data_IF_519101630812
#
_entry.id   IF_519101630812
#
_cell.length_a   1.000
_cell.length_b   1.000
_cell.length_c   1.000
_cell.angle_alpha   90.00
_cell.angle_beta   90.00
_cell.angle_gamma   90.00
#
_symmetry.space_group_name_H-M   'P 1'
#
loop_
_entity.id
_entity.type
_entity.pdbx_description
1 polymer ?
#
# COMPACT_ATOMS: atom_id res chain seq x y z
N UNK A 1 -1.55 6.54 -19.73
CA UNK A 1 -0.06 6.11 -19.38
C UNK A 1 0.85 6.98 -20.49
N UNK A 2 0.35 6.71 -21.80
CA UNK A 2 1.59 7.42 -22.41
C UNK A 2 1.58 9.02 -22.66
N UNK A 3 0.65 9.35 -22.64
CA UNK A 3 0.98 11.31 -21.84
C UNK A 3 1.37 11.58 -20.91
N UNK A 4 1.37 10.60 -19.80
CA UNK A 4 2.31 10.90 -18.49
C UNK A 4 4.12 10.22 -18.57
N UNK A 5 4.38 8.80 -19.41
CA UNK A 5 5.61 8.55 -19.74
C UNK A 5 5.75 10.07 -20.55
N UNK A 6 5.22 10.43 -21.74
CA UNK A 6 6.04 11.61 -22.73
C UNK A 6 6.11 12.98 -21.35
N UNK A 7 5.27 13.09 -20.56
CA UNK A 7 5.79 14.27 -20.05
C UNK A 7 6.75 14.13 -19.05
N UNK A 8 6.80 12.87 -18.10
CA UNK A 8 8.24 12.55 -17.59
C UNK A 8 9.23 12.85 -18.42
N UNK A 9 9.59 12.12 -19.38
CA UNK A 9 11.01 12.32 -20.33
C UNK A 9 10.93 13.50 -21.01
N UNK A 10 10.00 14.41 -21.33
CA UNK A 10 10.03 16.16 -21.68
C UNK A 10 10.57 16.48 -20.17
N UNK A 11 10.38 16.85 -19.21
CA UNK A 11 10.67 16.68 -17.89
C UNK A 11 12.28 16.47 -17.46
N UNK A 12 12.30 15.08 -17.61
CA UNK A 12 13.74 14.48 -17.50
C UNK A 12 14.72 15.35 -18.71
N UNK A 13 14.39 15.13 -20.04
CA UNK A 13 14.87 16.53 -20.94
C UNK A 13 15.24 18.03 -20.67
N UNK A 14 14.34 18.60 -20.12
CA UNK A 14 14.08 20.07 -18.94
C UNK A 14 15.37 20.35 -18.36
N UNK A 15 15.74 19.25 -17.53
CA UNK A 15 16.52 19.01 -16.23
C UNK A 15 17.79 18.59 -16.03
N UNK A 16 18.30 18.27 -17.31
CA UNK A 16 19.61 17.86 -17.76
C UNK A 16 19.85 16.81 -16.68
N UNK A 17 18.88 15.55 -16.70
CA UNK A 17 19.57 14.49 -16.59
C UNK A 17 19.95 13.74 -16.93
N UNK A 18 20.88 12.40 -16.65
CA UNK A 18 21.71 11.77 -16.99
C UNK A 18 21.20 10.82 -18.26
N UNK A 19 22.42 10.61 -19.14
CA UNK A 19 21.89 10.13 -20.60
C UNK A 19 20.83 8.82 -20.53
N UNK A 20 21.41 8.06 -19.57
CA UNK A 20 21.45 7.02 -18.74
C UNK A 20 19.45 6.64 -18.59
N UNK A 21 19.36 8.07 -17.37
CA UNK A 21 18.33 7.60 -17.38
C UNK A 21 16.77 8.17 -18.33
N UNK A 22 17.46 9.40 -18.79
CA UNK A 22 16.93 9.54 -20.26
C UNK A 22 16.50 8.71 -21.52
N UNK A 23 17.61 7.53 -21.40
CA UNK A 23 17.07 6.32 -22.25
C UNK A 23 16.24 5.59 -22.03
N UNK A 24 16.14 4.84 -20.86
CA UNK A 24 15.45 4.34 -19.91
C UNK A 24 13.88 4.85 -19.48
N UNK A 25 13.74 6.15 -19.39
CA UNK A 25 11.95 6.95 -19.87
C UNK A 25 11.75 6.93 -21.17
N UNK A 26 12.80 6.89 -22.48
CA UNK A 26 12.38 6.75 -23.72
C UNK A 26 11.95 5.16 -24.12
N UNK A 27 12.66 4.25 -23.67
CA UNK A 27 12.20 3.36 -23.63
C UNK A 27 10.76 2.69 -22.88
N UNK A 28 10.52 3.25 -21.89
CA UNK A 28 9.59 2.79 -21.17
C UNK A 28 8.04 3.74 -21.49
N UNK A 29 8.40 4.65 -22.65
CA UNK A 29 7.56 5.54 -23.40
C UNK A 29 7.43 4.88 -24.31
N UNK A 30 8.28 4.01 -25.22
CA UNK A 30 7.80 2.96 -26.44
C UNK A 30 7.09 2.00 -26.46
N UNK A 31 7.56 0.90 -25.01
CA UNK A 31 6.74 0.42 -24.26
C UNK A 31 5.25 0.35 -24.22
N UNK A 32 5.04 2.07 -23.82
CA UNK A 32 3.60 2.25 -23.50
C UNK A 32 2.94 2.73 -25.22
N UNK A 33 3.53 3.14 -25.97
CA UNK A 33 3.10 4.00 -26.93
C UNK A 33 2.82 2.05 -28.12
N UNK A 34 3.58 1.41 -27.82
CA UNK A 34 3.10 -0.05 -28.07
C UNK A 34 2.05 -0.87 -27.81
N UNK A 35 2.31 -1.19 -26.46
CA UNK A 35 1.03 -1.35 -25.70
C UNK A 35 -0.14 -0.55 -26.43
N UNK A 36 -0.42 0.82 -26.10
CA UNK A 36 -1.48 1.87 -26.64
C UNK A 36 -2.27 1.73 -28.26
N UNK A 37 -1.24 1.27 -29.41
CA UNK A 37 -1.50 0.80 -30.64
C UNK A 37 -1.84 -1.01 -30.61
N UNK A 38 -1.70 -1.51 -29.87
CA UNK A 38 -1.74 -3.03 -29.42
C UNK A 38 -3.39 -2.81 -28.90
N UNK A 39 -3.20 -2.06 -27.81
CA UNK A 39 -5.08 -1.95 -27.84
C UNK A 39 -5.86 -1.29 -28.68
N UNK A 40 -5.64 -0.40 -30.11
CA UNK A 40 -6.09 -0.02 -30.75
C UNK A 40 -6.04 0.32 -31.82
N UNK A 41 -5.87 -1.12 -32.48
CA UNK A 41 -4.95 -1.92 -33.59
C UNK A 41 -5.48 -0.87 -35.08
N UNK A 42 -6.69 -0.57 -35.11
CA UNK A 42 -7.52 0.28 -36.21
C UNK A 42 -7.90 1.85 -35.92
N UNK A 43 -7.63 2.09 -34.78
CA UNK A 43 -7.24 3.74 -34.12
C UNK A 43 -9.18 4.32 -34.24
N UNK A 44 -9.75 3.18 -34.23
CA UNK A 44 -11.38 3.44 -33.96
C UNK A 44 -12.02 3.93 -32.83
N UNK A 45 -11.31 3.87 -31.59
CA UNK A 45 -11.29 4.68 -30.93
C UNK A 45 -11.04 5.81 -30.56
N UNK A 46 -9.47 5.72 -31.57
CA UNK A 46 -9.30 7.62 -31.65
C UNK A 46 -10.25 8.27 -32.31
N UNK A 47 -10.57 7.58 -33.11
CA UNK A 47 -11.76 8.49 -34.29
C UNK A 47 -13.12 8.63 -33.85
N UNK A 48 -13.42 7.87 -32.93
CA UNK A 48 -14.69 8.01 -32.46
C UNK A 48 -14.28 9.18 -31.28
N UNK A 49 -12.92 9.49 -30.73
CA UNK A 49 -12.58 11.01 -29.55
C UNK A 49 -12.57 11.95 -31.07
N UNK A 50 -11.56 11.30 -31.72
CA UNK A 50 -11.56 12.93 -32.41
C UNK A 50 -13.03 13.31 -33.44
N UNK A 51 -13.60 12.42 -33.57
CA UNK A 51 -15.51 13.21 -34.04
C UNK A 51 -15.98 13.47 -32.57
N UNK A 52 -16.52 13.22 -31.95
CA UNK A 52 -16.87 13.96 -30.33
C UNK A 52 -15.76 15.47 -30.39
N UNK A 53 -14.76 15.47 -30.38
CA UNK A 53 -13.90 16.23 -30.17
C UNK A 53 -13.61 17.74 -31.28
N UNK A 54 -13.97 17.22 -32.63
CA UNK A 54 -14.08 18.01 -33.84
C UNK A 54 -15.31 18.95 -33.85
N UNK A 55 -16.27 18.52 -33.40
CA UNK A 55 -17.66 19.06 -32.58
C UNK A 55 -17.33 20.65 -31.99
N UNK A 56 -16.38 20.82 -30.95
CA UNK A 56 -15.95 21.40 -30.16
C UNK A 56 -14.93 22.28 -30.21
N UNK A 57 -13.92 21.80 -31.01
CA UNK A 57 -12.34 22.22 -31.16
C UNK A 57 -12.10 22.22 -32.94
N UNK A 58 -11.48 23.12 -32.81
CA UNK A 58 -11.09 23.45 -34.66
C UNK A 58 -9.31 22.67 -34.78
N UNK A 59 -8.78 22.74 -33.48
CA UNK A 59 -8.04 22.06 -33.03
C UNK A 59 -7.74 21.58 -31.69
N UNK A 60 -7.92 20.40 -31.11
CA UNK A 60 -8.42 20.04 -29.42
C UNK A 60 -7.04 20.46 -29.29
N UNK A 61 -5.77 20.13 -29.58
CA UNK A 61 -4.36 20.28 -29.09
C UNK A 61 -4.08 21.82 -28.79
N UNK A 62 -4.35 22.55 -29.34
CA UNK A 62 -4.38 24.07 -29.44
C UNK A 62 -4.81 24.46 -28.69
N UNK A 63 -5.99 24.41 -29.09
CA UNK A 63 -7.81 24.97 -28.72
C UNK A 63 -8.07 24.51 -26.94
N UNK A 64 -8.00 23.16 -26.53
CA UNK A 64 -8.68 22.86 -25.39
C UNK A 64 -8.00 23.51 -24.19
N UNK A 65 -6.80 23.81 -24.25
CA UNK A 65 -6.43 24.80 -22.86
C UNK A 65 -6.19 26.19 -23.42
N UNK A 66 -6.63 27.14 -24.39
CA UNK A 66 -6.42 28.56 -24.75
C UNK A 66 -6.94 29.08 -23.44
N UNK A 67 -8.14 28.44 -22.74
CA UNK A 67 -8.71 29.66 -21.50
C UNK A 67 -7.86 29.57 -20.64
N UNK A 68 -6.70 28.75 -20.65
CA UNK A 68 -5.77 29.25 -19.29
C UNK A 68 -4.85 30.10 -19.60
N UNK A 69 -4.50 30.59 -20.84
CA UNK A 69 -3.73 31.90 -21.25
C UNK A 69 -4.41 32.98 -22.00
N UNK A 70 -5.43 33.21 -21.59
CA UNK A 70 -6.39 34.07 -22.31
C UNK A 70 -6.01 35.39 -21.63
N UNK A 71 -6.40 36.46 -22.18
CA UNK A 71 -5.92 37.99 -21.64
C UNK A 71 -7.03 38.54 -21.12
N UNK A 72 -9.00 37.95 -21.60
CA UNK A 72 -9.89 38.51 -20.66
C UNK A 72 -9.67 37.94 -19.34
N UNK A 73 -10.42 38.86 -18.60
CA UNK A 73 -10.30 39.22 -16.77
C UNK A 73 -11.43 38.06 -16.92
N UNK A 74 -12.49 37.68 -17.13
CA UNK A 74 -13.14 36.84 -16.78
C UNK A 74 -12.95 35.11 -17.10
N UNK A 75 -12.21 35.08 -18.22
CA UNK A 75 -11.32 33.82 -18.10
C UNK A 75 -10.47 33.69 -17.19
N UNK A 76 -9.79 34.15 -17.08
CA UNK A 76 -8.48 34.72 -16.21
C UNK A 76 -9.29 34.07 -14.75
N UNK A 77 -10.31 34.48 -14.26
CA UNK A 77 -11.05 34.60 -13.03
C UNK A 77 -11.45 33.24 -12.85
N UNK A 78 -11.74 32.66 -13.78
CA UNK A 78 -12.49 31.61 -14.46
C UNK A 78 -11.23 30.20 -14.17
N UNK A 79 -10.29 30.68 -14.70
CA UNK A 79 -8.94 29.31 -14.96
C UNK A 79 -8.83 29.62 -13.46
N UNK A 80 -8.33 30.55 -12.64
CA UNK A 80 -7.59 30.65 -11.47
C UNK A 80 -8.45 29.68 -10.52
N UNK A 81 -9.79 29.92 -10.67
CA UNK A 81 -11.12 29.23 -10.15
C UNK A 81 -10.85 27.59 -10.19
N UNK A 82 -11.22 27.05 -11.41
CA UNK A 82 -10.90 25.79 -12.03
C UNK A 82 -9.80 25.52 -11.37
N UNK A 83 -8.49 26.11 -11.28
CA UNK A 83 -6.95 25.48 -10.91
C UNK A 83 -6.99 25.65 -9.70
N UNK A 84 -7.64 26.21 -8.60
CA UNK A 84 -7.45 26.23 -7.36
C UNK A 84 -9.17 25.11 -6.93
N UNK A 85 -9.98 24.79 -7.75
CA UNK A 85 -10.60 23.63 -7.15
C UNK A 85 -9.82 22.35 -7.58
N UNK A 86 -9.28 22.30 -8.47
CA UNK A 86 -8.32 20.88 -8.84
C UNK A 86 -7.35 20.85 -7.68
N UNK A 87 -6.58 22.01 -7.44
CA UNK A 87 -5.38 21.84 -6.73
C UNK A 87 -6.41 21.38 -4.93
N UNK A 88 -7.54 21.93 -4.18
CA UNK A 88 -8.48 21.73 -3.30
C UNK A 88 -9.03 20.30 -3.93
N UNK A 89 -9.00 19.14 -4.72
CA UNK A 89 -9.38 18.04 -4.89
C UNK A 89 -8.09 17.11 -4.91
N UNK A 90 -7.07 17.65 -5.03
CA UNK A 90 -5.93 16.97 -5.21
C UNK A 90 -5.13 16.19 -3.30
N UNK A 91 -5.58 18.20 -3.43
CA UNK A 91 -5.06 17.75 -1.65
C UNK A 91 -5.99 17.03 -0.58
N UNK A 92 -7.61 17.52 -0.87
CA UNK A 92 -8.56 16.39 -0.52
C UNK A 92 -7.98 14.41 -0.56
N UNK A 93 -7.28 14.01 -1.86
CA UNK A 93 -7.06 12.91 -2.39
C UNK A 93 -5.80 12.84 -1.85
N UNK A 94 -4.79 13.10 -1.05
CA UNK A 94 -3.52 12.98 -0.47
C UNK A 94 -3.60 13.31 0.76
N UNK A 95 -4.79 14.12 1.01
CA UNK A 95 -5.00 13.62 2.81
C UNK A 95 -6.16 12.61 3.15
N UNK A 96 -6.47 11.89 2.36
CA UNK A 96 -7.17 10.55 2.81
C UNK A 96 -6.82 9.54 2.72
N UNK A 97 -6.81 9.14 3.66
CA UNK A 97 -5.92 7.80 4.33
C UNK A 97 -5.91 6.88 3.31
N UNK A 98 -4.88 6.38 2.65
CA UNK A 98 -4.74 5.33 1.26
C UNK A 98 -3.91 4.33 1.80
N UNK A 99 -5.10 3.41 2.91
CA UNK A 99 -4.70 2.43 3.00
C UNK A 99 -4.37 1.70 4.27
N UNK A 100 -4.95 2.40 5.24
CA UNK A 100 -5.27 2.35 6.80
C UNK A 100 -6.11 0.91 7.82
N UNK A 101 -7.12 0.84 6.90
CA UNK A 101 -7.94 -0.07 7.91
C UNK A 101 -8.14 -1.55 7.31
N UNK A 102 -8.82 -1.67 5.71
CA UNK A 102 -9.00 -3.00 5.37
C UNK A 102 -9.00 -3.02 4.19
N UNK A 103 -9.86 -1.99 3.21
CA UNK A 103 -9.81 -1.71 1.24
C UNK A 103 -9.51 -0.60 0.99
N UNK A 104 -9.14 -0.60 0.09
CA UNK A 104 -9.28 0.28 -1.43
C UNK A 104 -10.81 0.24 -1.86
N UNK A 105 -10.40 1.58 -2.86
CA UNK A 105 -12.25 1.68 -3.20
C UNK A 105 -12.47 0.42 -4.34
N UNK A 106 -11.11 0.10 -4.80
CA UNK A 106 -10.70 -1.02 -5.54
C UNK A 106 -11.63 -2.16 -4.98
N UNK A 107 -11.63 -2.50 -3.45
CA UNK A 107 -12.02 -3.67 -2.88
C UNK A 107 -11.17 -4.62 -2.55
N UNK A 108 -9.48 -4.05 -2.89
CA UNK A 108 -8.72 -4.75 -1.95
C UNK A 108 -7.82 -4.49 -0.86
N UNK A 109 -6.37 -4.95 -0.30
CA UNK A 109 -5.52 -4.13 0.72
C UNK A 109 -4.72 -3.87 -0.31
N UNK A 110 -3.92 -2.85 0.18
CA UNK A 110 -2.79 -2.60 0.25
C UNK A 110 -1.81 -2.39 1.71
N UNK A 111 -0.60 -2.75 1.75
CA UNK A 111 -0.12 -2.70 3.18
C UNK A 111 1.30 -2.85 2.87
N UNK A 112 2.19 -2.08 3.90
CA UNK A 112 3.94 -2.41 4.01
C UNK A 112 3.91 -3.71 4.26
N UNK A 113 4.87 -4.64 3.63
CA UNK A 113 5.75 -5.56 4.43
C UNK A 113 7.17 -5.72 5.00
N UNK A 114 6.49 -5.85 6.44
CA UNK A 114 7.91 -5.94 7.10
C UNK A 114 8.94 -6.54 7.13
N UNK A 115 9.89 -7.22 5.85
CA UNK A 115 10.48 -8.04 5.46
C UNK A 115 10.95 -7.25 4.97
N UNK A 116 10.52 -6.77 3.73
CA UNK A 116 10.77 -6.12 2.43
C UNK A 116 10.87 -4.48 2.49
N UNK A 117 10.18 -4.13 3.23
CA UNK A 117 9.46 -2.60 2.88
C UNK A 117 8.63 -2.42 1.67
N UNK A 118 8.31 -3.43 0.81
CA UNK A 118 7.86 -3.29 -0.43
C UNK A 118 5.82 -3.12 0.12
N UNK A 119 5.29 -2.24 -1.07
CA UNK A 119 3.96 -2.64 -0.77
C UNK A 119 3.78 -3.64 -1.47
N UNK A 120 2.30 -4.52 -0.61
CA UNK A 120 2.08 -5.82 -0.82
C UNK A 120 0.43 -5.24 -1.03
N UNK A 121 -0.27 -6.08 -2.36
CA UNK A 121 -1.37 -6.26 -2.96
C UNK A 121 -2.04 -7.23 -3.11
N UNK A 122 -2.90 -7.60 -1.97
CA UNK A 122 -3.53 -8.79 -0.99
C UNK A 122 -4.71 -8.51 -2.39
N UNK A 123 -4.89 -9.77 -3.18
CA UNK A 123 -6.22 -9.48 -4.19
C UNK A 123 -6.81 -10.80 -4.58
N UNK A 124 -7.77 -10.66 -4.47
CA UNK A 124 -8.84 -12.05 -4.31
C UNK A 124 -9.29 -12.15 -5.69
N UNK A 125 -9.31 -13.51 -6.41
CA UNK A 125 -9.65 -14.50 -7.03
C UNK A 125 -10.72 -15.07 -6.57
N UNK A 126 -12.15 -15.36 -7.02
CA UNK A 126 -12.97 -16.00 -6.11
C UNK A 126 -12.86 -16.36 -4.81
N UNK A 127 -12.33 -17.70 -4.66
CA UNK A 127 -11.82 -18.10 -2.93
C UNK A 127 -10.50 -17.97 -2.46
N UNK A 128 -9.47 -17.50 -3.48
CA UNK A 128 -8.23 -17.26 -3.98
C UNK A 128 -7.83 -15.51 -2.88
N UNK A 129 -6.99 -15.73 -2.25
CA UNK A 129 -6.27 -14.78 -1.68
C UNK A 129 -4.96 -14.75 -2.62
N UNK A 130 -4.42 -13.91 -2.95
CA UNK A 130 -2.96 -14.13 -3.71
C UNK A 130 -2.93 -12.36 -3.53
N UNK A 131 -1.37 -12.47 -2.60
CA UNK A 131 -0.45 -11.47 -2.45
C UNK A 131 0.77 -11.27 -3.02
N UNK A 132 0.89 -10.15 -3.84
CA UNK A 132 1.75 -9.65 -4.97
C UNK A 132 2.73 -8.73 -4.16
N UNK A 133 4.25 -8.73 -4.23
CA UNK A 133 5.16 -7.35 -3.74
C UNK A 133 5.38 -7.10 -4.99
N UNK A 134 5.56 -5.75 -5.16
CA UNK A 134 5.38 -4.83 -5.94
C UNK A 134 6.47 -3.76 -5.53
N UNK A 135 7.62 -3.59 -6.44
CA UNK A 135 8.97 -2.39 -6.21
C UNK A 135 7.85 -1.51 -6.49
N UNK A 136 7.31 -0.55 -5.58
CA UNK A 136 6.68 0.70 -6.07
C UNK A 136 6.99 1.49 -4.80
N UNK A 137 8.16 2.22 -5.08
CA UNK A 137 8.68 3.19 -3.28
C UNK A 137 7.57 4.15 -3.06
N UNK A 138 6.39 4.90 -3.63
CA UNK A 138 5.50 5.64 -3.70
C UNK A 138 4.55 5.35 -2.83
N UNK A 139 4.20 3.82 -3.46
CA UNK A 139 2.98 3.12 -2.78
C UNK A 139 3.12 2.40 -1.03
N UNK A 140 4.46 2.02 -1.11
CA UNK A 140 5.12 1.11 -0.36
C UNK A 140 5.27 2.51 0.80
N UNK A 141 5.34 3.68 0.68
CA UNK A 141 5.69 4.75 1.40
C UNK A 141 4.31 5.36 2.04
N UNK A 142 3.47 5.17 1.13
CA UNK A 142 1.62 5.70 1.48
C UNK A 142 1.27 4.26 2.07
N UNK A 143 1.70 3.31 2.13
CA UNK A 143 0.97 2.24 2.63
C UNK A 143 1.87 2.04 4.16
N UNK A 144 2.76 2.65 4.38
CA UNK A 144 3.08 2.80 5.96
C UNK A 144 2.08 4.19 6.23
N UNK A 145 1.98 5.43 5.84
CA UNK A 145 0.71 6.51 6.15
C UNK A 145 -0.03 6.20 6.89
N UNK A 146 0.09 6.38 8.24
CA UNK A 146 -1.03 6.30 9.29
C UNK A 146 -1.93 7.07 9.36
N UNK A 147 -1.59 8.50 9.59
CA UNK A 147 -2.31 9.88 9.18
C UNK A 147 -1.85 10.80 8.35
N UNK A 148 -2.45 11.37 7.31
CA UNK A 148 -2.19 13.55 6.83
C UNK A 148 -2.98 14.03 6.84
N UNK A 149 -2.48 15.11 7.81
CA UNK A 149 -3.97 16.15 8.21
C UNK A 149 -2.98 17.29 8.68
N UNK A 150 -4.12 18.55 8.22
CA UNK A 150 -3.48 19.96 8.62
C UNK A 150 -4.21 19.72 9.96
N UNK A 151 -3.21 20.67 10.71
CA UNK A 151 -3.22 21.19 12.17
C UNK A 151 -3.96 22.37 11.89
N UNK A 152 -4.33 22.93 13.00
CA UNK A 152 -4.60 24.49 12.89
C UNK A 152 -4.49 25.51 12.55
N UNK A 153 -2.91 25.52 12.68
CA UNK A 153 -2.02 26.47 12.82
C UNK A 153 -1.89 26.18 10.70
N UNK A 154 -2.52 25.31 9.85
CA UNK A 154 -2.12 24.82 8.60
C UNK A 154 -0.87 24.06 8.33
N UNK A 155 -0.32 23.62 8.99
CA UNK A 155 0.87 22.33 9.24
C UNK A 155 0.61 21.29 8.91
N UNK A 156 1.32 20.23 8.40
CA UNK A 156 0.92 19.54 7.41
C UNK A 156 1.65 18.43 8.45
N UNK A 157 0.70 17.77 9.31
CA UNK A 157 1.36 16.45 9.81
C UNK A 157 1.05 15.20 9.64
N UNK A 158 2.49 14.18 9.38
CA UNK A 158 2.22 12.83 8.93
C UNK A 158 2.40 11.93 10.41
N UNK A 159 1.76 10.92 10.34
CA UNK A 159 1.78 9.92 11.37
C UNK A 159 2.42 8.66 10.46
N UNK A 160 2.98 7.76 10.85
CA UNK A 160 3.48 6.35 10.48
C UNK A 160 2.54 5.24 11.08
N UNK A 161 2.75 3.65 10.19
CA UNK A 161 1.94 3.14 11.00
C UNK A 161 3.16 1.97 11.81
N UNK A 162 4.46 2.06 11.84
CA UNK A 162 5.42 1.70 12.10
C UNK A 162 6.79 1.98 11.93
N UNK A 163 7.80 1.92 12.55
CA UNK A 163 9.31 2.54 11.68
C UNK A 163 9.97 1.31 11.85
N UNK A 164 9.94 0.26 13.05
CA UNK A 164 10.73 -1.08 13.00
C UNK A 164 10.26 -2.03 11.87
N UNK A 165 11.41 -1.95 11.23
CA UNK A 165 11.23 -3.91 10.57
C UNK A 165 12.21 -4.88 10.81
N UNK A 166 12.19 -5.93 10.03
CA UNK A 166 13.18 -6.98 10.15
C UNK A 166 14.88 -7.01 10.40
N UNK A 167 15.22 -5.70 9.50
CA UNK A 167 16.75 -5.35 9.78
C UNK A 167 16.77 -3.93 9.34
N UNK A 168 17.84 -3.82 9.52
CA UNK A 168 18.22 -1.72 9.37
C UNK A 168 18.41 -1.81 8.15
N UNK A 169 18.76 -2.18 7.41
CA UNK A 169 18.51 -2.21 5.19
C UNK A 169 17.15 -1.89 5.51
N UNK A 170 16.05 -2.69 5.54
CA UNK A 170 14.49 -2.69 5.29
C UNK A 170 14.36 -1.63 6.29
N UNK A 171 14.61 -0.80 7.36
CA UNK A 171 14.06 0.24 8.18
C UNK A 171 14.75 1.60 7.29
N UNK A 172 15.76 1.38 6.33
CA UNK A 172 16.42 2.64 6.20
C UNK A 172 15.91 2.51 4.66
N UNK A 173 15.80 1.39 4.03
CA UNK A 173 14.85 1.47 2.71
C UNK A 173 13.46 2.07 2.71
N UNK A 174 12.45 2.17 3.93
CA UNK A 174 10.93 2.06 3.90
C UNK A 174 10.99 3.70 4.21
N UNK A 175 12.20 3.94 5.28
CA UNK A 175 12.35 5.71 5.21
C UNK A 175 12.33 6.19 4.08
N UNK A 176 13.37 5.68 3.02
CA UNK A 176 13.01 6.39 2.46
C UNK A 176 11.89 6.13 0.91
N UNK A 177 11.39 5.77 1.04
CA UNK A 177 10.13 4.86 0.71
C UNK A 177 8.85 5.93 1.26
N UNK A 178 8.82 6.01 2.42
CA UNK A 178 7.88 7.24 3.42
C UNK A 178 8.42 8.33 2.87
N UNK A 179 9.67 8.65 2.57
CA UNK A 179 10.11 10.07 2.15
C UNK A 179 9.57 10.56 0.66
N UNK A 180 9.87 9.65 0.03
CA UNK A 180 8.57 10.00 -1.08
C UNK A 180 7.38 10.15 -0.69
N UNK A 181 6.67 9.42 -0.30
CA UNK A 181 5.36 9.75 -0.21
C UNK A 181 5.10 10.85 0.80
N UNK A 182 5.85 11.54 1.74
CA UNK A 182 5.83 12.54 2.38
C UNK A 182 6.30 13.98 1.12
N UNK A 183 6.98 13.63 0.48
CA UNK A 183 7.23 14.58 -0.91
C UNK A 183 6.22 15.14 -1.76
N UNK A 184 5.65 13.97 -2.50
CA UNK A 184 4.51 13.65 -3.13
C UNK A 184 2.97 14.47 -2.18
N UNK A 185 2.70 14.01 -1.01
CA UNK A 185 1.49 14.45 -0.30
C UNK A 185 2.17 16.37 -0.29
N UNK A 186 2.97 16.31 0.50
CA UNK A 186 3.69 18.04 0.46
C UNK A 186 3.18 18.96 -0.53
N UNK A 187 3.48 18.37 -1.61
CA UNK A 187 3.81 18.84 -2.91
C UNK A 187 2.23 19.46 -3.89
N UNK A 188 1.25 18.68 -2.66
CA UNK A 188 0.11 18.55 -3.29
C UNK A 188 -1.20 19.80 -2.22
N UNK A 189 -0.23 19.75 -1.10
CA UNK A 189 -1.04 20.35 0.14
C UNK A 189 -0.34 21.67 0.48
N UNK A 190 0.76 21.84 0.05
CA UNK A 190 1.48 22.53 0.76
C UNK A 190 2.35 23.64 -0.82
N UNK A 191 2.94 22.79 -1.40
CA UNK A 191 3.60 23.09 -2.69
C UNK A 191 2.34 23.74 -4.03
N UNK A 192 1.36 23.41 -3.99
CA UNK A 192 0.51 23.70 -4.84
C UNK A 192 -0.22 24.94 -4.59
N UNK A 193 -0.41 25.48 -3.64
CA UNK A 193 -1.28 26.98 -2.62
C UNK A 193 0.00 27.87 -2.73
N UNK A 194 1.27 27.58 -3.02
CA UNK A 194 2.39 28.76 -2.93
C UNK A 194 1.50 29.68 -3.92
N UNK A 195 1.63 30.68 -3.21
CA UNK A 195 0.94 32.46 -3.68
C UNK A 195 2.51 32.89 -4.39
N UNK A 196 2.14 34.03 -5.69
CA UNK A 196 3.66 34.68 -6.12
C UNK A 196 4.54 34.80 -5.38
N UNK A 197 5.68 34.96 -5.91
CA UNK A 197 6.86 35.37 -5.39
C UNK A 197 6.34 36.72 -4.17
N UNK A 198 6.51 37.37 -4.74
CA UNK A 198 6.36 38.63 -3.32
C UNK A 198 5.42 38.42 -1.93
N UNK A 199 4.58 37.55 -2.14
CA UNK A 199 3.59 37.31 -0.80
C UNK A 199 3.93 35.73 -0.22
N UNK A 200 4.33 35.11 -1.34
CA UNK A 200 5.49 33.82 -0.63
C UNK A 200 6.50 34.17 0.04
N UNK A 201 7.50 35.25 0.11
CA UNK A 201 8.21 35.64 0.82
C UNK A 201 7.39 36.12 2.45
N UNK A 202 6.39 36.19 2.80
CA UNK A 202 5.90 36.73 4.15
C UNK A 202 5.55 35.44 4.96
N UNK A 203 4.79 34.38 3.94
CA UNK A 203 3.78 33.13 4.33
C UNK A 203 4.82 31.88 4.07
N UNK A 204 5.22 31.38 3.13
CA UNK A 204 6.03 30.09 3.14
C UNK A 204 7.21 29.69 4.20
N UNK A 205 7.65 30.83 5.02
CA UNK A 205 8.50 30.09 5.86
C UNK A 205 7.37 29.91 7.03
N UNK A 206 6.38 29.73 6.92
CA UNK A 206 5.33 29.39 7.87
C UNK A 206 5.04 27.96 8.47
N UNK A 207 4.58 27.57 7.17
CA UNK A 207 3.70 25.75 7.42
C UNK A 207 5.30 24.95 7.35
N UNK A 208 5.04 24.01 8.60
CA UNK A 208 5.87 23.03 8.43
C UNK A 208 4.86 21.95 8.46
N UNK A 209 5.99 20.97 7.59
CA UNK A 209 6.06 19.21 7.57
C UNK A 209 6.39 18.45 9.28
N UNK A 210 5.32 18.57 9.85
CA UNK A 210 5.63 17.84 11.23
C UNK A 210 5.48 16.14 11.03
N UNK A 211 6.48 15.83 11.50
CA UNK A 211 6.68 14.06 11.07
C UNK A 211 6.05 13.11 12.72
N UNK A 212 5.59 12.57 13.15
CA UNK A 212 4.91 11.85 14.09
C UNK A 212 6.73 10.71 14.74
N UNK A 213 6.77 10.52 15.75
CA UNK A 213 7.88 9.23 15.64
C UNK A 213 6.87 8.19 15.73
N UNK A 214 7.48 7.05 15.09
CA UNK A 214 6.45 5.66 15.47
C UNK A 214 7.05 5.17 16.72
N UNK A 215 5.57 4.77 17.41
CA UNK A 215 6.20 3.91 18.43
C UNK A 215 6.90 2.78 18.59
N UNK A 216 6.80 1.92 17.81
CA UNK A 216 7.95 0.73 17.92
C UNK A 216 9.16 1.30 17.19
N UNK A 217 9.68 2.48 16.45
CA UNK A 217 11.55 2.79 16.51
C UNK A 217 11.01 4.48 16.15
N UNK A 218 11.32 5.29 17.63
CA UNK A 218 11.30 6.69 17.28
C UNK A 218 12.27 7.09 16.32
N UNK A 219 13.37 6.90 16.17
CA UNK A 219 14.81 6.97 15.11
C UNK A 219 14.08 7.42 13.70
N UNK A 220 13.05 6.29 13.42
CA UNK A 220 12.75 6.09 12.10
C UNK A 220 11.62 7.52 11.55
N UNK A 221 11.51 8.25 12.36
CA UNK A 221 11.52 10.27 11.59
C UNK A 221 12.54 10.97 11.48
N UNK A 222 13.73 10.56 11.86
CA UNK A 222 14.55 11.02 12.03
C UNK A 222 15.68 10.80 10.39
N UNK A 223 15.00 9.24 10.20
CA UNK A 223 15.56 8.52 8.61
C UNK A 223 14.62 9.44 7.72
N UNK A 224 13.48 9.14 7.81
CA UNK A 224 12.60 9.92 6.58
C UNK A 224 12.78 11.56 6.55
N UNK A 225 13.39 12.23 7.46
CA UNK A 225 13.51 13.44 7.53
C UNK A 225 14.70 13.85 6.66
N UNK A 226 16.13 12.89 7.02
CA UNK A 226 16.92 12.81 6.16
C UNK A 226 16.84 11.85 4.57
N UNK A 227 16.08 11.53 4.45
CA UNK A 227 15.73 11.04 3.54
C UNK A 227 15.05 12.41 2.53
N UNK A 228 13.84 12.47 3.07
CA UNK A 228 13.38 13.81 2.78
C UNK A 228 14.31 15.12 2.56
N UNK A 229 15.14 15.24 2.84
CA UNK A 229 15.77 16.54 2.74
C UNK A 229 17.19 16.32 1.42
N UNK A 230 17.63 15.07 1.44
CA UNK A 230 18.16 14.51 0.45
C UNK A 230 17.39 14.79 -0.90
N UNK A 231 16.12 14.06 -0.87
CA UNK A 231 15.10 14.05 -2.25
C UNK A 231 14.36 15.50 -2.32
N UNK A 232 14.30 16.72 -1.69
CA UNK A 232 13.87 17.75 -1.72
C UNK A 232 14.59 18.63 -0.85
N UNK A 233 15.73 19.42 -0.90
CA UNK A 233 16.46 20.46 -0.09
C UNK A 233 15.87 21.52 0.24
N UNK A 234 14.74 21.82 -0.36
CA UNK A 234 14.28 23.17 -0.04
C UNK A 234 13.39 23.07 0.86
N UNK A 235 13.08 21.82 1.27
CA UNK A 235 12.25 21.30 2.92
C UNK A 235 13.26 21.26 3.90
N UNK A 236 14.26 21.92 3.74
CA UNK A 236 15.52 21.76 5.02
C UNK A 236 15.03 22.78 6.00
N UNK A 237 14.65 22.83 7.15
CA UNK A 237 14.41 23.55 8.14
C UNK A 237 12.72 24.14 8.28
N UNK A 238 11.77 23.02 7.26
CA UNK A 238 10.55 23.22 7.37
C UNK A 238 9.94 21.90 7.90
N UNK A 239 10.75 21.01 8.08
CA UNK A 239 10.18 19.31 8.33
C UNK A 239 10.59 19.08 10.41
N UNK A 240 9.40 18.96 10.99
CA UNK A 240 9.74 18.93 12.89
C UNK A 240 9.79 17.46 12.85
N UNK A 241 10.01 17.45 13.66
CA UNK A 241 9.57 15.76 14.15
C UNK A 241 9.45 16.08 15.84
N UNK A 242 8.01 15.51 16.07
CA UNK A 242 7.60 15.75 17.41
C UNK A 242 7.13 13.97 17.52
N UNK A 243 7.03 13.94 19.41
CA UNK A 243 7.17 12.72 19.89
C UNK A 243 5.74 12.11 19.66
N UNK A 244 5.17 11.18 19.16
CA UNK A 244 3.49 10.64 18.49
C UNK A 244 2.96 11.57 19.99
N UNK A 245 1.61 12.40 19.72
CA UNK A 245 0.98 13.12 20.23
C UNK A 245 -0.62 12.33 20.92
N UNK A 246 -0.96 10.90 19.94
CA UNK A 246 -1.64 9.98 20.28
C UNK A 246 -1.29 8.95 21.09
N UNK A 247 -1.38 8.84 22.31
CA UNK A 247 -0.94 7.23 23.28
C UNK A 247 -1.62 6.81 22.35
N UNK A 248 -0.31 5.75 21.56
CA UNK A 248 -0.67 4.80 20.86
C UNK A 248 -1.33 3.73 21.62
N UNK A 249 -2.30 3.22 21.48
CA UNK A 249 -3.25 2.42 22.18
C UNK A 249 -2.49 0.88 22.46
N UNK A 250 -1.72 1.03 23.06
CA UNK A 250 -0.59 -0.78 22.78
C UNK A 250 -1.35 -1.75 22.49
N UNK A 251 -1.28 -2.36 21.63
CA UNK A 251 -2.13 -3.71 21.07
C UNK A 251 -2.28 -4.50 21.98
N UNK A 252 -3.37 -4.63 22.52
CA UNK A 252 -4.24 -5.63 23.70
C UNK A 252 -3.06 -6.90 23.79
N UNK A 253 -2.98 -7.67 25.06
CA UNK A 253 -1.67 -8.84 24.31
C UNK A 253 -3.34 -9.44 24.45
N UNK A 254 -2.81 -10.66 22.98
CA UNK A 254 -4.13 -11.74 23.14
C UNK A 254 -4.15 -12.29 24.25
N UNK A 255 -5.43 -12.33 24.38
CA UNK A 255 -6.03 -13.07 26.04
C UNK A 255 -5.70 -14.89 26.11
N UNK A 256 -5.63 -15.32 24.63
CA UNK A 256 -5.61 -16.34 24.68
C UNK A 256 -4.77 -17.23 23.48
N UNK A 257 -4.32 -16.72 22.65
CA UNK A 257 -3.48 -16.88 21.13
C UNK A 257 -1.95 -17.79 21.73
N UNK A 258 -1.60 -17.16 22.55
CA UNK A 258 -0.46 -17.99 23.16
C UNK A 258 -0.15 -19.26 24.14
N UNK A 259 -1.55 -19.32 25.19
CA UNK A 259 -1.62 -20.31 25.55
C UNK A 259 -2.50 -21.65 24.91
N UNK A 260 -2.80 -21.07 23.82
CA UNK A 260 -3.75 -22.00 22.52
C UNK A 260 -2.41 -22.51 21.76
N UNK A 261 -1.56 -21.90 21.72
CA UNK A 261 -0.82 -22.23 20.57
C UNK A 261 0.00 -23.47 21.81
N UNK A 262 0.72 -23.28 22.85
CA UNK A 262 1.34 -23.82 23.50
C UNK A 262 0.51 -25.53 23.63
N UNK A 263 -0.76 -25.27 23.94
CA UNK A 263 -1.52 -26.94 23.99
C UNK A 263 -2.16 -27.21 22.58
N UNK A 264 -1.38 -26.40 21.56
CA UNK A 264 -1.53 -27.33 20.72
C UNK A 264 -1.06 -28.44 20.04
N UNK A 265 -1.26 -29.30 19.31
CA UNK A 265 -0.67 -30.53 19.22
C UNK A 265 0.44 -30.15 18.07
N UNK A 266 1.55 -31.07 18.13
CA UNK A 266 2.56 -31.09 16.90
C UNK A 266 1.66 -31.72 15.80
N UNK A 267 2.42 -31.50 14.37
CA UNK A 267 1.59 -31.75 13.48
C UNK A 267 3.07 -33.61 13.32
N UNK A 268 2.33 -34.31 13.46
CA UNK A 268 3.03 -35.85 13.69
C UNK A 268 2.90 -36.46 12.07
N UNK A 269 2.55 -35.63 11.13
CA UNK A 269 2.31 -36.07 10.15
C UNK A 269 3.85 -35.89 9.23
N UNK A 270 4.05 -37.13 8.36
CA UNK A 270 5.00 -37.57 7.12
C UNK A 270 4.82 -36.33 6.04
N UNK A 271 5.82 -36.61 5.26
CA UNK A 271 6.15 -35.35 4.05
C UNK A 271 5.21 -35.77 3.41
N UNK A 272 4.46 -36.69 3.35
CA UNK A 272 2.94 -36.74 2.56
C UNK A 272 1.85 -36.15 3.16
N UNK A 273 1.98 -35.74 4.13
CA UNK A 273 0.53 -35.01 4.87
C UNK A 273 0.85 -33.52 4.59
N UNK A 274 2.20 -33.24 4.87
CA UNK A 274 2.32 -31.66 4.31
C UNK A 274 2.74 -31.20 3.40
N UNK A 275 2.93 -32.04 2.05
CA UNK A 275 2.47 -32.34 0.77
C UNK A 275 1.12 -31.53 0.14
N UNK A 276 0.39 -32.59 1.13
CA UNK A 276 -1.40 -32.59 1.18
C UNK A 276 -1.64 -30.91 1.53
N UNK A 277 -1.17 -30.90 2.31
CA UNK A 277 -1.19 -29.61 3.10
C UNK A 277 -0.83 -28.41 2.00
N UNK A 278 0.14 -27.82 1.73
CA UNK A 278 0.78 -27.45 0.74
C UNK A 278 0.14 -26.94 -0.29
N UNK A 279 -0.37 -28.29 -1.15
CA UNK A 279 -0.86 -28.28 -2.45
C UNK A 279 -2.81 -27.91 -2.00
N UNK A 280 -3.34 -27.63 -0.78
CA UNK A 280 -4.21 -27.27 -0.62
C UNK A 280 -4.47 -25.90 -0.44
N UNK A 281 -2.83 -24.94 0.63
CA UNK A 281 -2.69 -23.67 0.06
C UNK A 281 -2.22 -23.05 -0.97
N UNK A 282 -1.98 -24.08 -2.01
CA UNK A 282 -1.06 -23.45 -3.21
C UNK A 282 -2.81 -23.08 -4.05
N UNK A 283 -3.77 -24.17 -3.86
CA UNK A 283 -5.23 -24.01 -4.43
C UNK A 283 -5.93 -22.75 -3.72
N UNK A 284 -5.77 -22.33 -2.42
CA UNK A 284 -6.15 -21.40 -2.16
C UNK A 284 -5.11 -19.73 -2.24
N UNK A 285 -4.24 -19.53 -3.12
CA UNK A 285 -3.74 -18.88 -3.86
C UNK A 285 -2.69 -18.15 -3.13
N UNK A 286 -2.08 -19.26 -1.88
CA UNK A 286 -0.85 -18.72 -1.02
C UNK A 286 0.13 -19.25 -1.89
N UNK A 287 1.42 -18.42 -1.98
CA UNK A 287 2.84 -19.06 -2.57
C UNK A 287 3.50 -20.08 -2.31
N UNK A 288 3.18 -21.25 -2.68
CA UNK A 288 3.94 -22.47 -1.79
C UNK A 288 5.20 -22.67 -2.67
N UNK A 289 5.42 -22.56 -3.91
CA UNK A 289 6.70 -22.96 -4.64
C UNK A 289 8.45 -22.65 -3.76
N UNK A 290 8.61 -22.45 -3.35
CA UNK A 290 9.71 -22.27 -2.66
C UNK A 290 9.51 -22.48 -1.18
N UNK A 291 8.71 -23.23 -0.08
CA UNK A 291 8.73 -23.06 1.12
C UNK A 291 8.97 -24.41 1.13
N UNK A 292 9.99 -24.61 2.14
CA UNK A 292 11.03 -25.88 2.17
C UNK A 292 9.77 -26.79 3.24
N UNK A 293 8.80 -27.22 3.07
CA UNK A 293 8.45 -28.06 3.89
C UNK A 293 8.33 -28.60 5.14
N UNK A 294 9.89 -29.02 5.07
CA UNK A 294 10.67 -30.19 6.45
C UNK A 294 10.31 -28.64 7.49
N UNK A 295 10.86 -27.45 7.19
CA UNK A 295 11.63 -26.15 8.00
C UNK A 295 10.03 -25.90 8.37
N UNK A 296 9.42 -25.23 7.37
CA UNK A 296 7.69 -24.43 7.60
C UNK A 296 6.87 -25.12 8.55
N UNK A 297 6.94 -26.44 8.23
CA UNK A 297 5.74 -27.28 9.15
C UNK A 297 6.31 -27.80 10.80
N UNK A 298 8.10 -27.13 11.01
CA UNK A 298 8.57 -28.05 12.45
C UNK A 298 7.66 -27.16 13.53
N UNK A 299 6.89 -25.85 13.25
CA UNK A 299 6.59 -25.17 14.24
C UNK A 299 5.05 -25.13 14.59
N UNK A 300 4.91 -25.78 13.57
CA UNK A 300 3.12 -25.53 13.54
C UNK A 300 2.27 -26.52 14.30
N UNK A 301 1.42 -26.18 15.00
CA UNK A 301 0.82 -26.47 15.87
C UNK A 301 -0.99 -26.84 15.48
N UNK A 302 -1.62 -28.06 15.74
CA UNK A 302 -2.97 -28.12 15.37
C UNK A 302 -3.47 -27.99 16.59
N UNK A 303 -4.61 -26.67 16.57
CA UNK A 303 -5.72 -26.56 17.48
C UNK A 303 -7.20 -27.32 16.98
N UNK A 304 -7.47 -26.99 18.23
CA UNK A 304 -9.05 -27.45 18.21
C UNK A 304 -10.17 -26.20 18.67
N UNK A 305 -11.00 -25.30 17.99
CA UNK A 305 -11.73 -24.50 18.25
C UNK A 305 -13.30 -24.59 18.07
N UNK A 306 -13.70 -24.62 19.22
CA UNK A 306 -15.38 -25.30 19.79
C UNK A 306 -16.36 -23.70 18.85
N UNK A 307 -17.43 -24.22 18.74
CA UNK A 307 -18.71 -23.56 18.38
C UNK A 307 -18.57 -22.42 19.26
N UNK A 308 -18.84 -21.21 19.02
CA UNK A 308 -18.79 -19.63 19.48
C UNK A 308 -17.25 -19.32 20.44
N UNK A 309 -16.03 -19.96 19.95
CA UNK A 309 -14.95 -19.51 20.68
C UNK A 309 -14.51 -18.00 19.84
N UNK A 310 -13.70 -17.50 20.67
CA UNK A 310 -12.64 -16.79 19.80
C UNK A 310 -11.80 -17.36 19.29
N UNK A 311 -11.15 -16.80 18.13
CA UNK A 311 -10.25 -17.35 17.29
C UNK A 311 -8.68 -16.01 17.88
N UNK A 312 -9.42 -14.84 16.72
CA UNK A 312 -8.55 -13.53 17.39
C UNK A 312 -9.90 -12.62 17.80
N UNK A 313 -9.14 -11.46 18.54
CA UNK A 313 -9.66 -10.33 19.05
C UNK A 313 -9.46 -8.87 17.80
N UNK A 314 -9.91 -8.28 17.41
CA UNK A 314 -9.44 -7.11 16.92
C UNK A 314 -8.66 -6.25 18.21
N UNK A 315 -7.59 -5.35 16.98
CA UNK A 315 -6.92 -4.54 18.37
C UNK A 315 -6.12 -5.17 19.27
N UNK A 316 -6.39 -6.40 18.89
CA UNK A 316 -4.57 -7.12 19.38
C UNK A 316 -3.36 -7.19 19.20
N UNK A 317 -2.33 -7.43 19.44
CA UNK A 317 -1.15 -8.09 18.94
C UNK A 317 -1.26 -9.28 17.87
N UNK A 318 -0.76 -9.56 16.81
CA UNK A 318 -1.19 -10.34 15.64
C UNK A 318 0.44 -11.15 15.92
N UNK A 319 -0.07 -11.80 16.74
CA UNK A 319 1.19 -13.02 16.80
C UNK A 319 1.16 -14.49 15.96
N UNK A 320 0.22 -14.77 15.33
CA UNK A 320 -0.28 -16.05 14.58
C UNK A 320 -0.75 -16.11 13.78
N UNK A 321 -0.30 -16.95 12.60
CA UNK A 321 -1.42 -17.02 11.41
C UNK A 321 -2.55 -18.44 11.67
N UNK A 322 -3.35 -18.58 11.51
CA UNK A 322 -4.42 -19.62 11.49
C UNK A 322 -4.84 -19.93 9.90
N UNK A 323 -4.96 -21.49 9.98
CA UNK A 323 -5.27 -21.59 8.46
C UNK A 323 -6.52 -22.85 8.88
N UNK A 324 -7.94 -22.77 8.56
CA UNK A 324 -8.49 -23.73 9.08
C UNK A 324 -8.65 -24.73 8.21
N UNK A 325 -9.23 -25.86 8.58
CA UNK A 325 -8.78 -26.87 7.64
C UNK A 325 -10.22 -27.12 6.66
N UNK A 326 -11.27 -26.87 7.18
CA UNK A 326 -12.73 -27.01 7.03
C UNK A 326 -13.38 -25.20 7.22
N UNK A 327 -14.19 -25.42 6.47
CA UNK A 327 -15.20 -24.08 6.88
C UNK A 327 -16.05 -24.03 8.42
N UNK A 328 -16.22 -22.76 8.55
CA UNK A 328 -16.31 -22.74 10.29
C UNK A 328 -15.87 -21.37 10.68
N UNK A 329 -15.42 -20.50 10.24
CA UNK A 329 -15.15 -19.55 11.43
C UNK A 329 -15.89 -18.08 10.00
N UNK A 330 -16.35 -17.12 11.26
CA UNK A 330 -16.85 -15.86 10.48
C UNK A 330 -15.90 -15.21 11.27
N UNK A 331 -15.69 -13.98 10.16
CA UNK A 331 -14.81 -12.97 10.24
C UNK A 331 -15.63 -11.60 10.74
N UNK A 332 -15.34 -10.92 11.78
CA UNK A 332 -15.90 -9.20 11.89
C UNK A 332 -14.84 -8.19 11.62
N UNK A 333 -14.90 -7.57 10.30
CA UNK A 333 -13.74 -6.87 10.14
C UNK A 333 -14.25 -4.97 11.06
N UNK A 334 -13.10 -4.79 11.74
CA UNK A 334 -13.64 -3.50 12.13
C UNK A 334 -13.79 -2.13 10.76
N UNK A 335 -14.16 -1.14 11.24
CA UNK A 335 -14.35 -0.03 9.81
C UNK A 335 -15.33 -0.34 8.99
N UNK A 336 -16.49 -0.72 10.06
CA UNK A 336 -18.04 -1.15 9.20
C UNK A 336 -18.59 -2.07 8.05
N UNK A 337 -17.40 -2.59 7.75
CA UNK A 337 -17.23 -3.60 6.19
C UNK A 337 -17.95 -4.97 7.01
N UNK A 338 -18.76 -5.43 6.00
CA UNK A 338 -20.09 -6.91 6.10
C UNK A 338 -18.71 -7.66 6.70
N UNK A 339 -19.36 -8.58 7.68
CA UNK A 339 -18.96 -9.59 8.10
C UNK A 339 -18.72 -10.89 7.04
N UNK A 340 -18.25 -11.84 6.74
CA UNK A 340 -17.95 -12.81 6.05
C UNK A 340 -17.78 -14.17 6.62
N UNK A 341 -17.88 -15.34 5.46
CA UNK A 341 -17.51 -16.47 6.21
C UNK A 341 -15.99 -16.92 5.48
N UNK A 342 -14.98 -17.27 6.53
CA UNK A 342 -13.49 -17.05 6.26
C UNK A 342 -13.46 -18.95 5.39
N UNK A 343 -12.80 -19.10 3.90
CA UNK A 343 -12.93 -20.21 3.57
C UNK A 343 -11.41 -21.00 3.78
N UNK A 344 -12.13 -22.26 3.95
CA UNK A 344 -11.40 -23.57 4.52
C UNK A 344 -9.79 -23.00 3.35
N UNK A 345 -8.33 -23.58 4.41
CA UNK A 345 -7.71 -23.47 3.75
C UNK A 345 -6.86 -22.25 3.60
N UNK A 346 -7.60 -20.81 3.94
CA UNK A 346 -7.03 -19.47 3.81
C UNK A 346 -6.63 -19.48 4.55
N UNK A 347 -5.44 -18.66 4.77
CA UNK A 347 -4.63 -17.82 6.20
C UNK A 347 -5.55 -16.59 6.68
N UNK A 348 -5.58 -16.60 7.74
CA UNK A 348 -6.62 -15.65 8.86
C UNK A 348 -5.19 -15.01 9.50
N UNK A 349 -5.57 -13.52 9.83
CA UNK A 349 -4.33 -13.07 10.46
C UNK A 349 -3.06 -12.23 10.09
N UNK A 350 -2.88 -13.31 8.92
CA UNK A 350 -1.50 -12.94 8.14
C UNK A 350 -1.35 -11.48 7.67
N UNK A 351 -2.31 -10.70 7.69
CA UNK A 351 -2.12 -9.25 7.21
C UNK A 351 -1.28 -8.74 8.25
N UNK A 352 -2.17 -8.86 9.86
CA UNK A 352 -1.33 -8.27 10.80
C UNK A 352 -0.12 -8.83 11.15
N UNK A 353 0.33 -10.03 10.63
CA UNK A 353 1.46 -10.49 10.79
C UNK A 353 2.32 -10.06 9.84
N UNK A 354 1.91 -9.61 8.81
CA UNK A 354 3.00 -9.54 7.56
C UNK A 354 3.32 -8.04 7.57
N UNK A 355 2.23 -6.93 8.18
CA UNK A 355 2.80 -5.84 8.56
C UNK A 355 3.25 -5.43 9.78
N UNK A 356 2.84 -6.15 10.70
CA UNK A 356 3.52 -6.01 11.83
C UNK A 356 3.10 -4.93 12.70
N UNK A 357 1.54 -5.67 12.80
CA UNK A 357 0.34 -4.26 13.31
C UNK A 357 -0.60 -4.96 13.96
N UNK A 358 -1.60 -4.43 14.77
CA UNK A 358 -2.54 -5.17 15.38
C UNK A 358 -3.83 -5.67 14.45
N UNK A 359 -4.58 -6.67 15.10
CA UNK A 359 -5.66 -7.56 14.37
C UNK A 359 -6.69 -6.45 14.19
N UNK A 360 -7.02 -6.71 12.52
CA UNK A 360 -8.47 -5.32 12.07
C UNK A 360 -9.30 -6.41 12.01
N UNK A 361 -10.07 -7.37 12.47
CA UNK A 361 -10.81 -8.42 12.16
C UNK A 361 -10.74 -9.25 14.09
N UNK A 362 -12.22 -9.62 14.44
CA UNK A 362 -12.34 -10.48 15.47
C UNK A 362 -13.02 -11.65 14.19
N UNK A 363 -12.56 -12.67 14.95
CA UNK A 363 -12.71 -13.92 14.31
C UNK A 363 -13.26 -14.85 15.61
N UNK A 364 -14.51 -15.61 14.74
CA UNK A 364 -15.17 -16.54 15.90
C UNK A 364 -15.39 -18.00 15.07
N UNK A 365 -15.31 -18.99 15.66
CA UNK A 365 -16.33 -20.38 15.52
C UNK A 365 -17.64 -20.32 15.45
N UNK A 366 -18.30 -20.51 13.96
CA UNK A 366 -19.51 -21.24 13.90
C UNK A 366 -20.00 -22.59 14.33
N UNK A 367 -18.79 -23.54 14.49
CA UNK A 367 -19.24 -24.95 14.56
C UNK A 367 -17.53 -25.36 15.29
N UNK A 368 -17.49 -26.59 15.73
CA UNK A 368 -16.52 -26.99 16.11
C UNK A 368 -15.76 -27.35 14.64
N UNK A 369 -14.17 -26.79 15.01
CA UNK A 369 -13.44 -26.89 13.68
C UNK A 369 -11.71 -27.43 14.55
N UNK A 370 -10.75 -27.59 13.44
CA UNK A 370 -9.41 -27.96 13.84
C UNK A 370 -8.72 -27.01 12.73
N UNK A 371 -7.54 -26.31 13.10
CA UNK A 371 -7.19 -25.39 12.35
C UNK A 371 -5.21 -25.16 12.93
N UNK A 372 -4.59 -25.22 11.41
CA UNK A 372 -3.23 -25.06 11.69
C UNK A 372 -3.14 -23.73 12.21
N UNK A 373 -2.04 -23.78 13.21
CA UNK A 373 -1.06 -22.20 14.17
C UNK A 373 0.15 -21.83 13.85
N UNK A 374 0.20 -21.17 12.73
CA UNK A 374 2.23 -20.76 12.49
C UNK A 374 2.05 -19.55 13.66
N UNK A 375 3.74 -19.73 14.28
CA UNK A 375 3.92 -18.44 14.98
C UNK A 375 4.16 -17.60 14.01
N UNK A 376 4.24 -15.88 14.06
CA UNK A 376 4.94 -15.03 13.56
C UNK A 376 6.17 -14.94 12.84
N UNK A 377 7.23 -15.52 13.66
CA UNK A 377 8.29 -15.96 13.46
C UNK A 377 8.71 -16.76 12.36
N UNK A 378 7.98 -17.93 12.39
CA UNK A 378 8.14 -18.93 11.40
C UNK A 378 7.62 -18.61 10.00
N UNK A 379 6.39 -18.03 10.45
CA UNK A 379 5.12 -17.35 9.24
C UNK A 379 6.30 -16.47 8.45
N UNK A 380 6.69 -15.52 8.71
CA UNK A 380 8.04 -14.52 7.91
C UNK A 380 8.81 -15.32 7.35
N UNK A 381 9.42 -15.58 8.11
CA UNK A 381 10.86 -16.74 7.84
C UNK A 381 10.79 -17.98 6.84
N UNK A 382 9.81 -18.91 6.93
CA UNK A 382 9.80 -19.93 5.97
C UNK A 382 7.80 -19.98 5.30
N UNK A 383 7.10 -19.26 6.01
CA UNK A 383 5.83 -18.87 5.07
C UNK A 383 5.39 -18.05 3.97
N UNK A 384 5.91 -17.03 4.29
CA UNK A 384 5.82 -15.74 3.56
C UNK A 384 6.73 -15.61 2.51
N UNK A 385 5.72 -15.89 0.73
CA UNK A 385 6.88 -15.45 -0.13
C UNK A 385 5.37 -14.77 -1.16
N UNK A 386 5.73 -13.50 -0.96
CA UNK A 386 4.71 -12.84 -1.57
C UNK A 386 4.96 -12.95 -3.51
N UNK A 387 3.76 -13.23 -4.28
CA UNK A 387 4.12 -13.56 -5.39
C UNK A 387 5.06 -12.10 -5.99
N UNK A 388 6.02 -12.59 -7.01
CA UNK A 388 6.62 -11.31 -7.70
C UNK A 388 5.42 -11.24 -8.92
N UNK A 389 5.62 -9.76 -9.69
CA UNK A 389 4.78 -9.59 -10.69
C UNK A 389 5.14 -10.63 -11.71
N UNK A 390 6.14 -11.20 -12.54
CA UNK A 390 6.17 -11.86 -13.32
C UNK A 390 5.83 -13.26 -12.98
N UNK A 391 5.69 -13.66 -11.49
CA UNK A 391 5.07 -14.74 -11.23
C UNK A 391 3.06 -14.80 -10.69
N UNK A 392 3.26 -13.95 -11.00
CA UNK A 392 1.76 -13.78 -10.74
C UNK A 392 0.91 -13.42 -12.02
N UNK A 393 1.52 -12.73 -13.01
CA UNK A 393 1.27 -13.02 -14.30
C UNK A 393 1.40 -14.26 -14.91
N UNK A 394 2.32 -15.28 -14.60
CA UNK A 394 2.05 -16.44 -15.23
C UNK A 394 0.83 -17.38 -14.49
N UNK A 395 0.72 -16.91 -13.66
CA UNK A 395 -0.10 -17.79 -12.70
C UNK A 395 -1.47 -17.68 -13.02
N UNK A 396 -1.98 -16.42 -13.19
CA UNK A 396 -2.99 -15.93 -13.81
C UNK A 396 -3.39 -16.38 -15.27
N UNK A 397 -2.40 -16.36 -16.16
CA UNK A 397 -2.25 -16.99 -17.75
C UNK A 397 -2.57 -18.45 -17.54
N UNK A 398 -1.45 -18.88 -16.86
CA UNK A 398 -1.76 -19.97 -16.79
C UNK A 398 -3.15 -21.19 -16.30
N UNK A 399 -3.96 -20.30 -16.03
CA UNK A 399 -5.39 -20.30 -15.06
C UNK A 399 -6.61 -19.34 -16.30
N UNK A 400 -6.04 -19.03 -16.97
CA UNK A 400 -6.50 -18.88 -18.38
C UNK A 400 -6.76 -19.86 -19.61
N UNK A 401 -5.83 -20.53 -19.54
CA UNK A 401 -5.49 -22.35 -20.40
C UNK A 401 -6.46 -23.32 -19.74
#
# INVERSE_FOLDING_TARGET
>A
QAQRARATLGRALQVERTATECARLAGALEQTETALAAADPRGALADARRAVLARHYANFSRDAFGWLVAADPGVQALAADVVDTLRALRCADALRQRGSLLKTSAGYEIFVDQTSADALFALRRGKQLLLASLHVPIAAGESNVASSTLDAAGNLRIAFHRGAFTSLEVVQRAAAYAACAVNDIQADVIESFQLDAKQAQQRNSALQIVLEEPGDNPAFAVMVREQLHALNPRLCGRVQIVSHSRQPQPAAEPTYEAARYAAGARLNGGRAQRRRAASRLARSGHNMAAVQLDIAFEQVRLIQLRAGESLVEAGTAARFVYIPLRAGLMVMPLGGYQPFVAPAWAPLGNTGVIRGAQRNASIYATRDLTLLVIPEESYLNDWHRPYQQAELVARLEGACR
#
